data_IF_140030523066
#
_entry.id   IF_140030523066
#
_cell.length_a   1.000
_cell.length_b   1.000
_cell.length_c   1.000
_cell.angle_alpha   90.00
_cell.angle_beta   90.00
_cell.angle_gamma   90.00
#
_symmetry.space_group_name_H-M   'P 1'
#
loop_
_entity.id
_entity.type
_entity.pdbx_description
1 polymer ?
#
# COMPACT_ATOMS: atom_id res chain seq x y z
N UNK A 1 14.66 0.48 0.97
CA UNK A 1 13.93 -0.09 -0.18
C UNK A 1 13.96 -1.74 -0.28
N UNK A 2 12.66 -2.08 -0.69
CA UNK A 2 12.61 -3.35 -0.72
C UNK A 2 11.82 -4.38 -1.56
N UNK A 3 12.40 -5.14 -2.18
CA UNK A 3 11.41 -5.45 -3.70
C UNK A 3 10.68 -6.96 -3.08
N UNK A 4 9.24 -6.37 -3.44
CA UNK A 4 7.87 -7.59 -3.15
C UNK A 4 7.24 -8.05 -4.31
N UNK A 5 7.15 -8.98 -4.47
CA UNK A 5 6.03 -9.87 -5.32
C UNK A 5 5.57 -10.84 -5.83
N UNK A 6 5.09 -11.27 -3.73
CA UNK A 6 4.05 -11.83 -3.13
C UNK A 6 3.36 -10.88 -1.74
N UNK A 7 2.88 -11.89 -1.81
CA UNK A 7 1.28 -11.09 -0.64
C UNK A 7 2.78 -10.82 0.71
N UNK A 8 2.68 -9.53 1.32
CA UNK A 8 3.43 -9.32 2.43
C UNK A 8 3.05 -8.72 3.37
N UNK A 9 3.68 -8.36 4.41
CA UNK A 9 3.25 -7.59 5.34
C UNK A 9 3.95 -6.40 5.41
N UNK A 10 3.51 -4.67 5.32
CA UNK A 10 4.54 -3.87 5.64
C UNK A 10 4.93 -2.98 7.12
N UNK A 11 6.14 -2.94 7.03
CA UNK A 11 6.41 -1.85 8.61
C UNK A 11 6.29 -0.48 8.36
N UNK A 12 6.10 -0.01 9.73
CA UNK A 12 6.47 1.87 9.72
C UNK A 12 7.44 2.10 9.00
N UNK A 13 8.17 3.02 8.20
CA UNK A 13 8.80 3.51 7.63
C UNK A 13 8.84 2.73 6.15
N UNK A 14 8.36 1.63 5.94
CA UNK A 14 8.66 0.98 4.51
C UNK A 14 8.79 1.30 3.54
N UNK A 15 9.62 0.83 2.59
CA UNK A 15 9.00 1.18 1.15
C UNK A 15 9.60 0.44 0.21
N UNK A 16 8.93 0.42 -0.71
CA UNK A 16 8.66 -1.10 -0.98
C UNK A 16 8.61 -0.87 -2.65
N UNK A 17 9.45 -1.30 -3.68
CA UNK A 17 9.25 -1.92 -4.95
C UNK A 17 7.90 -2.83 -4.99
N UNK A 18 6.65 -2.83 -5.42
CA UNK A 18 5.94 -3.80 -5.92
C UNK A 18 5.79 -4.34 -7.44
N UNK A 19 6.09 -5.70 -7.40
CA UNK A 19 6.38 -6.18 -9.04
C UNK A 19 5.00 -6.87 -9.11
N UNK A 20 4.07 -6.18 -9.88
CA UNK A 20 2.92 -7.46 -10.22
C UNK A 20 3.06 -7.47 -11.83
N UNK A 21 4.04 -8.02 -12.04
CA UNK A 21 4.31 -8.64 -13.36
C UNK A 21 3.91 -9.87 -13.91
N UNK A 22 4.27 -10.83 -12.75
CA UNK A 22 3.72 -12.46 -12.61
C UNK A 22 2.19 -12.41 -11.98
N UNK A 23 1.86 -11.89 -11.30
CA UNK A 23 0.79 -11.97 -10.71
C UNK A 23 0.12 -10.77 -9.71
N UNK A 24 -1.18 -10.75 -9.54
CA UNK A 24 -1.44 -9.52 -8.70
C UNK A 24 -1.56 -10.11 -7.14
N UNK A 25 -1.23 -9.34 -6.25
CA UNK A 25 -1.26 -9.81 -4.84
C UNK A 25 -1.97 -8.31 -3.87
N UNK A 26 -1.55 -9.12 -2.57
CA UNK A 26 -1.76 -8.11 -1.30
C UNK A 26 -0.83 -7.46 -0.82
N UNK A 27 -0.55 -6.20 -0.21
CA UNK A 27 0.11 -5.33 0.50
C UNK A 27 -0.16 -5.09 1.69
N UNK A 28 -0.33 -5.98 3.17
CA UNK A 28 -0.94 -5.57 4.38
C UNK A 28 0.25 -4.47 4.78
N UNK A 29 -0.93 -3.34 5.41
CA UNK A 29 -0.05 -2.38 6.03
C UNK A 29 -0.54 -2.69 7.72
N UNK A 30 0.83 -2.28 8.66
CA UNK A 30 0.59 -2.54 9.87
C UNK A 30 -0.44 -2.55 10.72
N UNK A 31 -0.69 -3.50 11.36
CA UNK A 31 -1.90 -4.00 12.28
C UNK A 31 -2.27 -2.68 13.33
N UNK A 32 -1.30 -2.00 13.54
CA UNK A 32 -1.21 -0.73 14.76
C UNK A 32 -0.53 0.29 14.39
N UNK A 33 -1.28 0.95 13.50
CA UNK A 33 -0.18 2.56 12.76
C UNK A 33 -0.61 3.23 14.07
N UNK A 34 0.34 4.26 14.34
CA UNK A 34 0.13 4.97 15.04
C UNK A 34 0.69 6.71 14.03
N UNK A 35 -0.41 7.60 14.64
CA UNK A 35 -0.20 8.97 14.27
C UNK A 35 1.10 9.58 13.16
N UNK A 36 1.58 9.50 11.73
CA UNK A 36 2.66 9.97 11.30
C UNK A 36 3.52 8.87 10.79
N UNK A 37 2.80 7.66 10.96
CA UNK A 37 3.47 6.32 10.08
C UNK A 37 3.40 6.43 8.93
N UNK A 38 4.34 5.67 8.09
CA UNK A 38 4.28 5.79 6.85
C UNK A 38 4.60 4.09 6.04
N UNK A 39 4.06 4.53 4.76
CA UNK A 39 4.82 3.63 4.22
C UNK A 39 4.87 4.00 2.86
N UNK A 40 5.50 3.48 1.82
CA UNK A 40 5.99 4.09 0.40
C UNK A 40 6.08 2.44 -0.40
N UNK A 41 5.09 3.14 -1.51
CA UNK A 41 4.90 1.96 -2.67
C UNK A 41 4.93 2.39 -4.00
N UNK A 42 6.08 1.45 -4.80
CA UNK A 42 6.31 2.17 -5.94
C UNK A 42 6.24 0.22 -6.85
N UNK A 43 5.28 1.26 -8.26
CA UNK A 43 5.00 0.04 -8.91
C UNK A 43 6.63 -0.03 -9.92
N UNK A 44 7.00 -1.39 -9.68
CA UNK A 44 8.68 -1.60 -9.99
C UNK A 44 8.50 -1.81 -11.66
N UNK A 45 7.18 -2.30 -11.63
CA UNK A 45 7.42 -2.91 -13.72
C UNK A 45 6.46 -2.72 -14.50
N UNK A 46 5.82 -1.15 -13.84
CA UNK A 46 4.72 -0.59 -14.53
C UNK A 46 3.51 -1.59 -14.81
N UNK A 47 3.09 -2.22 -13.97
CA UNK A 47 2.25 -2.95 -14.41
C UNK A 47 0.67 -3.47 -13.44
N UNK A 48 0.70 -2.19 -12.75
CA UNK A 48 -0.50 -2.38 -11.50
C UNK A 48 -1.76 -2.79 -12.29
N UNK A 49 -1.84 -1.78 -13.87
CA UNK A 49 -2.72 -1.72 -14.59
C UNK A 49 -3.32 -3.04 -15.17
N UNK A 50 -2.41 -4.04 -15.40
CA UNK A 50 -2.54 -5.67 -15.85
C UNK A 50 -2.86 -6.14 -14.62
N UNK A 51 -1.99 -6.08 -13.29
CA UNK A 51 -2.04 -7.40 -12.40
C UNK A 51 -2.15 -5.97 -11.64
N UNK A 52 -2.96 -6.02 -10.70
CA UNK A 52 -3.54 -4.69 -9.51
C UNK A 52 -2.39 -5.25 -8.23
N UNK A 53 -2.35 -4.17 -7.59
CA UNK A 53 -1.55 -4.46 -6.17
C UNK A 53 -2.76 -3.82 -5.09
N UNK A 54 -3.39 -4.88 -4.50
CA UNK A 54 -4.41 -4.42 -3.35
C UNK A 54 -3.85 -4.14 -2.20
N UNK A 55 -4.11 -2.69 -1.81
CA UNK A 55 -3.29 -2.08 -0.46
C UNK A 55 -4.27 -2.70 0.53
N UNK A 56 -4.24 -3.55 1.72
CA UNK A 56 -5.09 -4.15 2.86
C UNK A 56 -5.04 -2.95 3.93
N UNK A 57 -5.61 -2.52 4.62
CA UNK A 57 -5.52 -1.68 5.49
C UNK A 57 -5.14 -2.12 7.21
N UNK A 58 -5.45 -3.81 7.17
CA UNK A 58 -4.92 -4.81 8.02
C UNK A 58 -6.26 -3.84 9.56
N UNK A 59 -7.70 -3.75 9.13
CA UNK A 59 -8.27 -3.24 10.13
C UNK A 59 -8.48 -1.68 10.62
N UNK A 60 -7.50 -1.36 9.74
CA UNK A 60 -7.14 0.19 9.84
C UNK A 60 -8.00 1.00 9.08
N UNK A 61 -8.70 1.66 8.54
CA UNK A 61 -9.32 3.06 7.46
C UNK A 61 -7.96 3.38 6.71
N UNK A 62 -8.63 3.28 5.30
CA UNK A 62 -7.81 3.91 4.11
C UNK A 62 -8.70 4.41 3.65
N UNK A 63 -8.57 6.34 3.79
CA UNK A 63 -9.07 7.38 3.32
C UNK A 63 -10.91 7.44 3.94
N UNK A 64 -10.71 7.30 5.08
CA UNK A 64 -11.93 7.17 5.98
C UNK A 64 -12.91 6.06 5.95
N UNK A 65 -12.50 5.00 5.00
CA UNK A 65 -13.22 4.00 4.00
C UNK A 65 -12.20 2.66 4.87
N UNK A 66 -13.28 1.74 5.84
CA UNK A 66 -12.73 0.06 6.19
C UNK A 66 -12.72 -0.25 4.90
N UNK A 67 -12.27 0.05 3.73
CA UNK A 67 -11.67 -1.35 3.07
C UNK A 67 -10.96 -1.14 2.07
N UNK A 68 -10.51 -2.01 1.75
CA UNK A 68 -9.43 -1.81 0.76
C UNK A 68 -8.94 -0.96 -0.56
N UNK A 69 -7.72 -0.85 -0.73
CA UNK A 69 -7.46 0.07 -1.88
C UNK A 69 -6.62 -0.60 -2.94
N UNK A 70 -7.41 -0.75 -4.15
CA UNK A 70 -6.32 -1.48 -5.28
C UNK A 70 -5.90 -0.55 -6.03
N UNK A 71 -4.53 -0.46 -6.44
CA UNK A 71 -4.15 0.34 -7.30
C UNK A 71 -3.44 -0.27 -8.53
N UNK A 72 -4.17 0.24 -9.43
CA UNK A 72 -4.47 -0.08 -11.14
C UNK A 72 -3.94 1.04 -12.15
N UNK A 73 -3.39 2.13 -11.59
CA UNK A 73 -2.67 2.35 -12.53
C UNK A 73 -1.28 2.20 -12.62
N UNK A 74 -0.63 2.44 -13.73
CA UNK A 74 1.29 2.16 -14.17
C UNK A 74 2.08 3.09 -13.36
N UNK A 75 3.15 2.41 -13.59
CA UNK A 75 4.31 3.80 -13.50
C UNK A 75 4.12 4.55 -12.33
N UNK A 76 3.01 4.65 -11.15
CA UNK A 76 2.72 5.15 -10.29
C UNK A 76 3.60 4.77 -8.93
N UNK A 77 3.83 5.88 -7.95
CA UNK A 77 4.17 5.91 -6.54
C UNK A 77 2.98 6.93 -5.82
N UNK A 78 3.09 5.92 -4.44
CA UNK A 78 2.23 6.63 -3.57
C UNK A 78 3.05 6.36 -2.24
N UNK A 79 2.86 7.59 -1.45
CA UNK A 79 3.06 7.37 0.24
C UNK A 79 1.62 6.94 0.79
N UNK A 80 1.62 6.57 1.42
CA UNK A 80 0.49 6.13 2.49
C UNK A 80 1.12 6.92 3.89
N UNK A 81 -0.10 7.78 4.26
CA UNK A 81 0.17 8.27 6.46
C UNK A 81 -0.62 8.11 6.81
N UNK A 82 -0.54 7.43 7.96
CA UNK A 82 -1.33 7.45 9.13
C UNK A 82 -1.84 8.19 9.98
N UNK A 83 -3.23 8.86 9.42
CA UNK A 83 -3.35 9.63 10.76
C UNK A 83 -3.94 9.93 12.60
N UNK A 84 -5.23 8.87 12.10
CA UNK A 84 -5.94 8.86 12.98
C UNK A 84 -7.02 7.55 12.93
N UNK A 85 -7.59 6.94 13.85
CA UNK A 85 -8.61 5.72 13.54
C UNK A 85 -9.95 6.00 12.38
N UNK A 86 -10.18 7.68 12.31
CA UNK A 86 -11.39 8.02 11.94
C UNK A 86 -10.73 8.43 10.26
N UNK A 87 -9.76 9.08 10.02
CA UNK A 87 -9.06 8.87 8.90
C UNK A 87 -8.56 7.61 8.34
N UNK A 88 -7.77 7.19 9.35
CA UNK A 88 -6.69 6.01 8.94
C UNK A 88 -5.92 6.44 7.67
N UNK A 89 -5.03 5.53 6.91
CA UNK A 89 -4.32 5.65 6.48
C UNK A 89 -4.34 6.68 5.19
N UNK A 90 -3.88 8.05 4.71
CA UNK A 90 -4.16 8.82 3.70
C UNK A 90 -2.80 8.60 2.73
N UNK A 91 -3.21 8.23 1.35
CA UNK A 91 -2.76 8.26 0.49
C UNK A 91 -2.23 9.52 -0.50
N UNK A 92 -0.74 9.72 -0.02
CA UNK A 92 -0.63 11.41 -0.66
C UNK A 92 0.81 11.11 -1.61
N UNK A 93 0.90 11.80 -2.34
CA UNK A 93 2.22 11.86 -3.65
C UNK A 93 1.33 12.12 -5.01
#
# INVERSE_FOLDING_TARGET
WTDMATASTAVNGGAYFCDTATAAFTLTLPASPVAGDTVWIVDAKGTFATNNLTVAGNGANIHRQGTDVTMNINDVSKMLVYHNATNGWIITG
#
